data_IF_012493487284
#
_entry.id   IF_012493487284
#
_cell.length_a   1.000
_cell.length_b   1.000
_cell.length_c   1.000
_cell.angle_alpha   90.00
_cell.angle_beta   90.00
_cell.angle_gamma   90.00
#
_symmetry.space_group_name_H-M   'P 1'
#
loop_
_entity.id
_entity.type
_entity.pdbx_description
1 polymer ?
#
# COMPACT_ATOMS: atom_id res chain seq x y z
N UNK A 1 -7.71 -18.77 8.25
CA UNK A 1 -6.53 -19.34 7.42
C UNK A 1 -6.68 -18.79 6.30
N UNK A 2 -5.58 -17.70 5.72
CA UNK A 2 -6.00 -17.49 4.36
C UNK A 2 -5.17 -18.11 3.90
N UNK A 3 -6.15 -18.53 2.81
CA UNK A 3 -5.78 -19.78 1.78
C UNK A 3 -4.75 -19.16 0.55
N UNK A 4 -4.87 -17.63 0.34
CA UNK A 4 -4.07 -17.21 -0.55
C UNK A 4 -2.42 -16.82 -0.54
N UNK A 5 -1.91 -16.80 0.65
CA UNK A 5 -0.52 -16.90 1.08
C UNK A 5 0.19 -17.97 0.02
N UNK A 6 2.06 -17.59 -0.84
CA UNK A 6 2.10 -18.48 -1.89
C UNK A 6 3.50 -18.80 -1.11
N UNK A 7 3.83 -19.95 -1.55
CA UNK A 7 5.75 -20.14 -1.71
C UNK A 7 6.83 -19.11 -2.03
N UNK A 8 7.56 -19.21 -1.81
CA UNK A 8 8.70 -18.07 -2.79
C UNK A 8 9.09 -19.00 -4.36
N UNK A 9 8.53 -19.95 -4.75
CA UNK A 9 8.79 -20.68 -5.71
C UNK A 9 7.34 -20.98 -6.46
N UNK A 10 6.40 -20.43 -5.57
CA UNK A 10 4.68 -19.83 -6.46
C UNK A 10 4.85 -18.34 -6.77
N UNK A 11 5.75 -17.61 -6.30
CA UNK A 11 5.74 -16.41 -6.60
C UNK A 11 6.82 -15.91 -7.60
N UNK A 12 7.75 -17.31 -7.76
CA UNK A 12 8.94 -17.08 -9.42
C UNK A 12 7.54 -17.57 -10.46
N UNK A 13 7.26 -18.60 -10.21
CA UNK A 13 6.31 -19.27 -11.32
C UNK A 13 5.42 -18.30 -11.78
N UNK A 14 4.72 -17.79 -10.72
CA UNK A 14 4.12 -16.55 -11.50
C UNK A 14 4.88 -15.28 -12.19
N UNK A 15 5.33 -14.97 -11.87
CA UNK A 15 6.85 -14.08 -12.33
C UNK A 15 7.33 -14.09 -13.66
N UNK A 16 7.46 -15.65 -13.53
CA UNK A 16 8.07 -16.23 -15.15
C UNK A 16 6.80 -16.10 -16.26
N UNK A 17 5.58 -16.21 -15.69
CA UNK A 17 4.28 -16.35 -16.92
C UNK A 17 4.45 -15.02 -17.34
N UNK A 18 4.15 -14.03 -16.25
CA UNK A 18 4.21 -12.47 -16.40
C UNK A 18 5.73 -11.84 -16.90
N UNK A 19 6.65 -12.56 -16.85
CA UNK A 19 7.92 -11.79 -18.01
C UNK A 19 7.73 -12.80 -19.59
N UNK A 20 7.24 -13.68 -19.35
CA UNK A 20 6.81 -14.16 -20.46
C UNK A 20 5.89 -13.79 -21.62
N UNK A 21 4.91 -13.18 -21.05
CA UNK A 21 3.96 -12.53 -21.00
C UNK A 21 4.48 -11.49 -21.93
N UNK A 22 4.67 -10.13 -21.00
CA UNK A 22 5.53 -8.99 -21.13
C UNK A 22 6.78 -8.94 -22.63
N UNK A 23 7.26 -10.24 -22.49
CA UNK A 23 8.38 -10.19 -23.97
C UNK A 23 7.73 -11.03 -25.00
N UNK A 24 6.51 -11.16 -25.14
CA UNK A 24 5.60 -11.75 -26.42
C UNK A 24 5.02 -10.49 -26.84
N UNK A 25 4.42 -9.45 -25.68
CA UNK A 25 3.67 -8.69 -26.06
C UNK A 25 4.47 -7.20 -27.19
N UNK A 26 6.28 -7.64 -26.11
CA UNK A 26 7.21 -6.61 -26.29
C UNK A 26 7.93 -6.87 -27.62
N UNK A 27 7.51 -8.00 -28.56
CA UNK A 27 8.06 -8.51 -29.33
C UNK A 27 9.87 -8.54 -28.93
N UNK A 28 10.27 -8.97 -27.87
CA UNK A 28 11.70 -9.20 -27.47
C UNK A 28 11.95 -10.28 -26.68
N UNK A 29 13.25 -11.23 -26.50
CA UNK A 29 13.69 -12.38 -26.36
C UNK A 29 13.86 -11.51 -24.67
N UNK A 30 13.64 -12.71 -23.67
CA UNK A 30 13.63 -13.06 -22.34
C UNK A 30 15.27 -12.79 -22.19
N UNK A 31 15.91 -13.28 -22.75
CA UNK A 31 17.32 -13.09 -22.95
C UNK A 31 17.93 -11.62 -22.92
N UNK A 32 16.98 -10.65 -23.80
CA UNK A 32 17.55 -9.41 -23.60
C UNK A 32 17.35 -8.36 -22.56
N UNK A 33 16.29 -8.78 -21.28
CA UNK A 33 16.09 -8.70 -20.47
C UNK A 33 17.67 -8.14 -19.89
N UNK A 34 18.19 -6.69 -18.66
CA UNK A 34 19.45 -6.45 -18.26
C UNK A 34 19.01 -6.62 -17.23
N UNK A 35 17.69 -6.43 -16.30
CA UNK A 35 17.16 -6.18 -14.87
C UNK A 35 15.81 -6.41 -14.62
N UNK A 36 15.59 -6.81 -13.72
CA UNK A 36 14.05 -7.04 -13.16
C UNK A 36 13.59 -6.11 -12.08
N UNK A 37 12.88 -5.62 -11.75
CA UNK A 37 12.38 -4.47 -10.49
C UNK A 37 11.06 -5.32 -9.78
N UNK A 38 10.83 -5.86 -8.81
CA UNK A 38 9.91 -6.50 -8.10
C UNK A 38 9.94 -5.63 -6.56
N UNK A 39 8.39 -5.12 -7.26
CA UNK A 39 7.84 -4.43 -5.53
C UNK A 39 6.87 -5.83 -5.17
N UNK A 40 6.83 -5.46 -3.88
CA UNK A 40 6.07 -6.68 -3.06
C UNK A 40 5.50 -6.03 -1.62
N UNK A 41 4.64 -5.88 -1.46
CA UNK A 41 4.06 -5.37 -0.06
C UNK A 41 4.80 -6.06 1.02
N UNK A 42 5.30 -5.80 2.36
CA UNK A 42 6.29 -6.07 3.47
C UNK A 42 7.09 -5.45 3.93
N UNK A 43 8.08 -6.12 4.60
CA UNK A 43 9.27 -5.71 4.85
C UNK A 43 10.72 -6.28 4.35
N UNK A 44 11.48 -5.23 3.13
CA UNK A 44 12.27 -5.92 2.15
C UNK A 44 13.74 -5.37 2.35
N UNK A 45 14.62 -5.89 2.61
CA UNK A 45 15.95 -5.89 2.73
C UNK A 45 16.75 -5.59 1.18
N UNK A 46 16.65 -4.61 0.19
CA UNK A 46 16.79 -4.06 -0.84
C UNK A 46 18.07 -3.84 -1.04
N UNK A 47 18.94 -4.51 -0.59
CA UNK A 47 20.61 -4.65 -0.83
C UNK A 47 20.49 -6.06 -1.09
N UNK A 48 20.04 -7.21 -0.24
CA UNK A 48 20.09 -8.39 -0.57
C UNK A 48 19.21 -8.87 -1.06
N UNK A 49 17.81 -7.97 -1.25
CA UNK A 49 16.40 -9.01 -1.86
C UNK A 49 15.55 -9.90 -0.48
N UNK A 50 16.40 -9.85 0.38
CA UNK A 50 15.56 -10.80 1.30
C UNK A 50 14.33 -10.14 2.00
N UNK A 51 13.53 -10.94 1.65
CA UNK A 51 11.83 -10.29 2.05
C UNK A 51 11.85 -10.98 3.32
N UNK A 52 11.90 -10.16 4.73
CA UNK A 52 11.68 -10.71 5.77
C UNK A 52 10.71 -10.62 6.44
N UNK A 53 9.28 -9.83 5.82
CA UNK A 53 8.09 -10.25 6.07
C UNK A 53 7.45 -9.83 5.09
N UNK A 54 6.67 -10.29 4.76
CA UNK A 54 4.97 -10.39 3.63
C UNK A 54 3.94 -10.80 4.18
N UNK A 55 2.58 -10.06 3.84
CA UNK A 55 1.21 -10.55 4.07
C UNK A 55 1.34 -11.33 2.53
N UNK A 56 1.73 -11.80 1.90
CA UNK A 56 1.63 -13.01 0.50
C UNK A 56 2.02 -14.11 0.62
N UNK A 57 3.37 -14.09 1.30
CA UNK A 57 4.42 -15.20 1.61
C UNK A 57 3.51 -16.21 3.06
N UNK A 58 3.83 -17.24 2.87
CA UNK A 58 3.75 -18.19 3.88
C UNK A 58 4.63 -18.29 4.78
N UNK A 59 5.31 -18.25 4.96
CA UNK A 59 6.59 -18.07 5.87
C UNK A 59 7.76 -16.07 5.38
N UNK A 60 8.45 -16.41 6.84
CA UNK A 60 9.07 -14.97 6.65
C UNK A 60 10.46 -15.52 6.36
N UNK A 61 11.41 -14.40 6.07
CA UNK A 61 12.99 -14.41 5.31
C UNK A 61 12.97 -15.07 4.08
N UNK A 62 12.57 -15.06 3.44
CA UNK A 62 12.19 -15.37 1.99
C UNK A 62 13.40 -14.63 0.42
N UNK A 63 14.43 -15.34 0.43
CA UNK A 63 15.49 -14.47 -0.25
C UNK A 63 15.25 -14.52 -1.88
N UNK A 64 14.25 -13.55 -1.81
CA UNK A 64 13.65 -13.66 -3.74
C UNK A 64 14.49 -13.19 -4.29
N UNK A 65 15.29 -12.09 -3.75
CA UNK A 65 16.21 -11.36 -5.04
C UNK A 65 17.53 -12.74 -5.84
N UNK A 66 17.88 -13.12 -4.81
CA UNK A 66 18.87 -14.40 -5.15
C UNK A 66 18.03 -15.61 -6.26
N UNK A 67 16.54 -16.04 -5.32
CA UNK A 67 16.19 -17.20 -6.26
C UNK A 67 15.61 -16.61 -7.42
N UNK A 68 14.98 -15.12 -7.69
CA UNK A 68 14.41 -14.77 -8.95
C UNK A 68 15.51 -14.69 -9.41
N UNK A 69 16.95 -14.05 -9.09
CA UNK A 69 17.94 -13.81 -10.29
C UNK A 69 19.01 -14.95 -10.90
N UNK A 70 18.92 -16.12 -9.92
CA UNK A 70 19.41 -17.06 -10.28
C UNK A 70 18.33 -18.01 -11.43
N UNK A 71 16.90 -17.80 -10.98
CA UNK A 71 16.14 -18.11 -12.21
C UNK A 71 16.18 -17.68 -13.44
N UNK A 72 16.06 -16.56 -13.73
CA UNK A 72 16.06 -15.35 -14.63
C UNK A 72 17.64 -15.18 -15.38
N UNK A 73 18.60 -15.73 -14.23
CA UNK A 73 20.04 -15.18 -15.19
C UNK A 73 20.43 -13.76 -15.30
N UNK A 74 19.16 -12.75 -14.74
CA UNK A 74 19.93 -11.35 -14.87
C UNK A 74 19.46 -10.94 -13.29
N UNK A 75 20.19 -9.63 -12.89
CA UNK A 75 20.19 -8.86 -11.60
C UNK A 75 17.71 -9.02 -11.49
N UNK A 76 17.94 -9.06 -10.06
CA UNK A 76 16.63 -8.81 -9.72
C UNK A 76 16.96 -8.58 -8.35
N UNK A 77 16.26 -6.65 -8.92
CA UNK A 77 15.98 -5.75 -7.53
C UNK A 77 14.88 -5.93 -7.06
N UNK A 78 14.58 -6.19 -5.38
CA UNK A 78 13.55 -6.54 -4.87
C UNK A 78 13.34 -5.48 -4.07
N UNK A 79 12.25 -4.42 -4.05
CA UNK A 79 12.04 -3.60 -3.21
C UNK A 79 10.62 -3.55 -2.50
N UNK A 80 10.05 -2.99 -1.59
CA UNK A 80 8.82 -2.58 -0.61
C UNK A 80 8.39 -1.56 -1.78
N UNK A 81 6.54 -2.15 -2.04
CA UNK A 81 5.76 -1.52 -3.36
C UNK A 81 5.30 0.11 -2.98
N UNK A 82 5.80 0.49 -1.60
CA UNK A 82 5.10 2.16 -1.38
C UNK A 82 6.42 2.52 -1.91
N UNK A 83 7.99 1.77 -1.73
CA UNK A 83 9.41 2.55 -1.84
C UNK A 83 9.27 2.89 -3.55
N UNK A 84 8.81 1.51 -4.23
CA UNK A 84 9.49 1.13 -5.84
C UNK A 84 7.97 2.09 -6.47
N UNK A 85 6.89 2.55 -5.81
CA UNK A 85 6.07 3.50 -6.47
C UNK A 85 6.73 5.52 -6.17
N UNK A 86 7.06 5.42 -4.91
CA UNK A 86 8.34 6.67 -4.20
C UNK A 86 9.34 7.01 -5.40
N UNK A 87 10.01 6.06 -5.53
CA UNK A 87 10.83 6.07 -6.43
C UNK A 87 10.32 6.47 -7.73
N UNK A 88 9.61 6.05 -8.01
CA UNK A 88 8.84 5.97 -9.88
C UNK A 88 8.07 7.43 -9.82
N UNK A 89 7.69 8.16 -8.42
CA UNK A 89 6.95 9.57 -8.08
C UNK A 89 8.61 10.51 -8.57
N UNK A 90 9.56 9.95 -7.69
CA UNK A 90 10.72 11.09 -7.81
C UNK A 90 11.35 10.88 -9.22
N UNK A 91 11.59 9.52 -9.89
CA UNK A 91 12.13 10.03 -11.25
C UNK A 91 11.14 10.58 -12.28
N UNK A 92 9.83 9.97 -12.53
CA UNK A 92 8.95 10.23 -13.42
C UNK A 92 7.50 11.04 -13.32
N UNK A 93 6.92 11.02 -12.09
CA UNK A 93 6.16 11.57 -11.10
C UNK A 93 6.34 12.39 -11.10
N UNK A 94 5.84 13.28 -9.99
CA UNK A 94 5.39 14.80 -9.09
C UNK A 94 6.57 15.10 -8.30
N UNK A 95 7.02 14.28 -7.80
CA UNK A 95 8.41 14.31 -7.23
C UNK A 95 9.40 14.95 -7.61
N UNK A 96 9.66 14.86 -9.29
CA UNK A 96 11.02 15.03 -10.19
C UNK A 96 11.59 17.00 -9.80
N UNK A 97 10.79 17.48 -9.38
CA UNK A 97 11.29 18.90 -8.95
C UNK A 97 11.79 19.40 -7.81
N UNK A 98 11.45 18.21 -6.82
CA UNK A 98 11.38 18.29 -5.47
C UNK A 98 12.53 17.12 -4.76
N UNK A 99 13.10 17.97 -3.27
CA UNK A 99 14.03 17.33 -2.37
C UNK A 99 13.69 16.48 -1.70
N UNK A 100 11.92 17.18 -1.33
CA UNK A 100 11.62 16.20 0.25
C UNK A 100 10.23 16.10 -0.39
N UNK A 101 9.51 15.07 -0.38
CA UNK A 101 8.65 14.29 -0.26
C UNK A 101 7.82 13.08 0.24
N UNK A 102 6.65 12.67 0.26
CA UNK A 102 6.27 11.67 0.54
C UNK A 102 4.83 11.30 -0.42
N UNK A 103 5.12 9.94 -0.46
CA UNK A 103 3.69 9.46 -1.07
C UNK A 103 3.47 8.08 0.11
N UNK A 104 2.10 8.24 0.07
CA UNK A 104 0.93 7.85 0.70
C UNK A 104 0.28 6.38 -0.11
N UNK A 105 0.01 5.66 -0.01
CA UNK A 105 -0.39 4.41 -0.75
C UNK A 105 -2.28 3.88 -0.02
N UNK A 106 -3.08 4.09 -0.75
CA UNK A 106 -4.03 3.31 0.21
C UNK A 106 -4.99 1.98 -0.79
N UNK A 107 -4.32 1.20 -0.64
CA UNK A 107 -5.21 -0.25 -1.03
C UNK A 107 -5.63 -1.20 -0.43
N UNK A 108 -4.50 -2.58 -0.69
CA UNK A 108 -5.02 -3.25 0.37
C UNK A 108 -4.35 -3.37 1.32
N UNK A 109 -3.67 -2.69 1.57
CA UNK A 109 -2.59 -1.98 3.14
C UNK A 109 -2.46 -0.32 2.78
N UNK A 110 -1.99 0.00 3.79
CA UNK A 110 -1.86 1.45 4.00
C UNK A 110 -0.10 1.79 3.85
N UNK A 111 0.39 1.97 3.11
CA UNK A 111 2.14 2.43 2.84
C UNK A 111 2.47 3.91 2.83
N UNK A 112 3.91 3.97 3.18
CA UNK A 112 4.18 5.45 2.62
C UNK A 112 5.64 4.76 2.35
N UNK A 113 6.12 5.89 1.68
CA UNK A 113 7.65 6.00 1.14
C UNK A 113 8.02 7.61 1.03
N UNK A 114 9.09 8.38 1.78
CA UNK A 114 10.00 9.25 1.51
C UNK A 114 11.15 9.87 1.49
N UNK A 115 10.77 10.96 0.22
CA UNK A 115 12.17 11.05 0.06
C UNK A 115 13.10 12.56 0.45
N UNK A 116 14.02 12.31 0.91
CA UNK A 116 14.60 13.60 1.75
C UNK A 116 16.08 13.65 0.93
N UNK A 117 16.20 14.97 0.33
CA UNK A 117 17.71 15.18 -0.27
C UNK A 117 17.99 14.54 -1.38
N UNK A 118 16.59 14.36 -2.26
CA UNK A 118 16.69 13.52 -3.50
C UNK A 118 17.02 12.23 -3.51
N UNK A 119 16.82 11.75 -2.03
CA UNK A 119 16.97 10.29 -1.92
C UNK A 119 15.97 9.41 -0.97
N UNK A 120 15.54 8.28 -1.40
CA UNK A 120 14.61 7.75 -0.76
C UNK A 120 14.70 6.92 0.40
N UNK A 121 14.68 7.39 1.76
CA UNK A 121 14.49 7.20 3.42
C UNK A 121 14.46 5.68 3.14
N UNK A 122 14.51 4.50 3.91
CA UNK A 122 14.61 3.13 3.90
C UNK A 122 14.36 3.05 5.60
N UNK A 123 14.89 3.70 6.04
CA UNK A 123 15.71 3.71 7.71
C UNK A 123 16.61 2.43 7.93
N UNK A 124 16.96 2.42 9.19
CA UNK A 124 18.47 2.14 9.18
C UNK A 124 18.51 0.11 9.46
N UNK A 125 16.93 -0.14 9.16
CA UNK A 125 17.00 -1.93 8.48
C UNK A 125 15.58 -2.18 8.29
N UNK A 126 15.27 -1.30 6.63
CA UNK A 126 14.46 -1.03 6.01
C UNK A 126 12.97 -1.35 6.43
N UNK A 127 12.49 -0.93 7.68
CA UNK A 127 11.13 -1.06 8.24
C UNK A 127 10.84 -0.04 8.93
N UNK A 128 11.35 1.10 8.20
CA UNK A 128 11.46 2.69 8.37
C UNK A 128 9.98 2.73 7.29
N UNK A 129 8.94 3.92 8.19
CA UNK A 129 7.76 4.32 7.24
C UNK A 129 6.44 3.87 7.09
N UNK A 130 6.39 2.34 8.29
CA UNK A 130 5.29 1.86 8.27
C UNK A 130 3.87 2.49 8.87
N UNK A 131 3.26 3.77 7.94
CA UNK A 131 2.68 4.66 8.26
C UNK A 131 1.33 3.92 8.52
N UNK A 132 1.25 2.68 7.97
CA UNK A 132 -0.26 1.78 8.30
C UNK A 132 -0.15 1.60 9.74
N UNK A 133 0.96 1.16 10.38
CA UNK A 133 0.71 0.24 11.56
C UNK A 133 0.99 1.63 12.92
N UNK A 134 1.32 2.84 12.81
CA UNK A 134 1.09 4.07 13.70
C UNK A 134 -0.40 3.98 14.21
N UNK A 135 -0.56 3.99 15.56
CA UNK A 135 -1.57 3.88 16.43
C UNK A 135 -2.74 5.50 16.28
N UNK A 136 -3.51 5.36 15.50
CA UNK A 136 -4.47 6.28 15.55
C UNK A 136 -5.97 6.02 16.91
N UNK A 137 -5.95 4.98 17.80
CA UNK A 137 -7.21 4.95 18.51
C UNK A 137 -6.53 3.11 19.07
N UNK A 138 -5.74 3.32 20.43
CA UNK A 138 -5.08 2.01 21.12
C UNK A 138 -5.94 0.80 21.43
N UNK A 139 -6.78 0.91 21.80
CA UNK A 139 -8.02 0.30 21.75
C UNK A 139 -8.83 -0.18 20.55
N UNK A 140 -8.30 0.08 19.45
CA UNK A 140 -9.27 0.38 18.27
C UNK A 140 -9.34 -1.22 17.37
N UNK A 141 -9.77 -1.00 16.15
CA UNK A 141 -10.16 -2.19 15.46
C UNK A 141 -8.79 -3.32 15.26
N UNK A 142 -9.06 -3.90 15.21
CA UNK A 142 -7.86 -5.24 14.96
C UNK A 142 -7.32 -5.05 13.51
N UNK A 143 -6.05 -4.83 13.61
CA UNK A 143 -5.52 -4.94 11.98
C UNK A 143 -4.39 -6.33 11.92
N UNK A 144 -4.55 -6.36 10.19
CA UNK A 144 -3.93 -7.90 9.84
C UNK A 144 -2.37 -8.19 10.17
N UNK A 145 -1.79 -7.45 10.49
CA UNK A 145 -0.35 -7.47 11.29
C UNK A 145 -0.66 -8.02 13.13
N UNK A 146 -2.20 -8.24 13.70
CA UNK A 146 -2.42 -8.90 15.06
C UNK A 146 -2.86 -7.87 15.88
N UNK A 147 -1.95 -6.44 15.58
CA UNK A 147 -1.97 -5.62 16.92
C UNK A 147 -3.48 -4.48 16.68
N UNK A 148 -3.95 -3.33 17.79
CA UNK A 148 -5.12 -2.93 17.42
C UNK A 148 -4.63 -1.30 17.52
N UNK A 149 -5.77 -0.86 16.36
CA UNK A 149 -5.59 0.76 16.53
C UNK A 149 -4.99 1.28 15.55
N UNK A 150 -4.39 0.48 14.43
CA UNK A 150 -3.29 0.77 13.70
C UNK A 150 -3.78 1.62 12.82
N UNK A 151 -3.45 2.52 11.95
CA UNK A 151 -4.45 3.48 10.44
C UNK A 151 -4.88 2.98 9.94
N UNK A 152 -3.96 1.74 9.12
CA UNK A 152 -4.71 0.67 8.53
C UNK A 152 -5.66 -0.25 8.42
N UNK A 153 -6.07 -0.23 10.08
CA UNK A 153 -7.59 -1.07 10.13
C UNK A 153 -8.84 0.11 10.28
N UNK A 154 -9.00 1.23 9.37
CA UNK A 154 -9.69 2.25 9.48
C UNK A 154 -9.29 2.75 7.88
N UNK A 155 -8.08 2.50 7.19
CA UNK A 155 -8.39 3.05 6.20
C UNK A 155 -8.79 2.13 4.64
N UNK A 156 -7.50 0.93 5.05
CA UNK A 156 -7.62 -0.02 3.99
C UNK A 156 -8.98 -0.59 3.43
N UNK A 157 -8.99 -1.39 2.26
CA UNK A 157 -9.73 -2.16 1.46
C UNK A 157 -10.85 -3.10 2.63
N UNK A 158 -9.86 -3.67 2.98
CA UNK A 158 -10.68 -4.37 4.21
C UNK A 158 -11.27 -3.91 5.64
N UNK A 159 -10.68 -3.12 5.42
CA UNK A 159 -11.39 -2.12 7.06
C UNK A 159 -12.61 -1.90 6.48
N UNK A 160 -12.63 -1.00 4.90
CA UNK A 160 -13.61 -0.26 4.39
C UNK A 160 -14.89 -1.50 4.13
N UNK A 161 -14.59 -2.80 3.56
CA UNK A 161 -15.29 -3.71 3.44
C UNK A 161 -16.05 -4.69 4.51
N UNK A 162 -15.56 -4.94 5.69
CA UNK A 162 -15.65 -5.30 7.29
C UNK A 162 -16.97 -4.22 7.37
N UNK A 163 -16.90 -2.75 7.32
CA UNK A 163 -17.82 -1.52 7.62
C UNK A 163 -19.27 -1.98 6.81
N UNK A 164 -18.75 -2.17 5.39
CA UNK A 164 -19.32 -2.43 4.13
C UNK A 164 -20.48 -3.83 4.59
N UNK A 165 -19.69 -4.87 4.86
CA UNK A 165 -20.75 -5.80 5.05
C UNK A 165 -21.67 -5.54 6.32
N UNK A 166 -21.51 -4.92 7.86
CA UNK A 166 -22.75 -4.68 8.22
C UNK A 166 -23.74 -3.96 7.67
N UNK A 167 -23.22 -2.55 6.98
CA UNK A 167 -24.67 -1.81 6.48
C UNK A 167 -25.30 -2.48 4.99
N UNK A 168 -23.85 -3.33 4.31
CA UNK A 168 -25.01 -4.01 3.42
C UNK A 168 -25.81 -5.17 3.63
N UNK A 169 -25.53 -5.49 4.82
CA UNK A 169 -26.35 -6.79 5.45
C UNK A 169 -25.77 -8.18 4.75
N UNK A 170 -24.57 -8.02 4.15
CA UNK A 170 -23.81 -9.15 3.94
C UNK A 170 -23.56 -10.63 5.10
N UNK A 171 -23.52 -11.22 4.90
CA UNK A 171 -23.34 -12.67 5.29
C UNK A 171 -21.23 -12.30 5.79
N UNK A 172 -21.11 -12.19 7.23
CA UNK A 172 -19.90 -12.17 7.41
C UNK A 172 -19.21 -13.87 6.72
N UNK A 173 -20.36 -14.71 7.01
CA UNK A 173 -19.31 -15.87 6.71
C UNK A 173 -19.14 -16.64 5.31
N UNK A 174 -19.51 -15.44 4.26
CA UNK A 174 -19.47 -16.06 2.93
C UNK A 174 -18.33 -14.90 2.17
N UNK A 175 -17.39 -15.33 1.75
CA UNK A 175 -16.44 -15.21 1.40
C UNK A 175 -17.16 -14.18 -0.01
N UNK A 176 -16.76 -12.77 0.53
CA UNK A 176 -17.48 -11.30 -0.75
C UNK A 176 -16.57 -11.29 -1.88
N UNK A 177 -16.73 -10.34 -2.71
CA UNK A 177 -15.73 -10.09 -3.68
C UNK A 177 -15.94 -8.86 -2.93
N UNK A 178 -14.21 -8.28 -2.70
CA UNK A 178 -13.78 -7.11 -1.72
C UNK A 178 -14.52 -5.89 -2.70
N UNK A 179 -13.46 -6.07 -4.11
CA UNK A 179 -14.21 -5.35 -5.13
C UNK A 179 -15.32 -4.17 -5.05
N UNK A 180 -16.29 -5.55 -5.35
CA UNK A 180 -17.78 -5.24 -5.26
C UNK A 180 -18.68 -4.66 -4.11
N UNK A 181 -17.86 -5.33 -2.91
CA UNK A 181 -18.64 -4.58 -1.81
C UNK A 181 -18.12 -3.32 -1.49
N UNK A 182 -16.96 -2.68 -1.65
CA UNK A 182 -16.21 -1.49 -1.99
C UNK A 182 -17.32 -0.53 -2.62
N UNK A 183 -17.38 -0.86 -4.32
CA UNK A 183 -18.10 -0.32 -4.94
C UNK A 183 -19.18 -0.03 -4.82
N UNK A 184 -20.49 -1.52 -4.29
CA UNK A 184 -21.80 -0.64 -3.05
C UNK A 184 -21.50 0.22 -2.21
N UNK A 185 -20.84 -0.10 -1.38
CA UNK A 185 -20.25 0.84 -0.41
C UNK A 185 -20.61 2.46 -0.80
N UNK A 186 -19.68 2.57 -1.79
CA UNK A 186 -19.25 3.77 -2.72
C UNK A 186 -20.83 4.45 -3.23
N UNK A 187 -21.50 3.69 -4.24
CA UNK A 187 -22.53 4.12 -4.59
C UNK A 187 -23.50 4.22 -3.78
N UNK A 188 -23.68 3.42 -2.35
CA UNK A 188 -24.48 3.96 -1.43
C UNK A 188 -24.50 5.46 -0.55
N UNK A 189 -23.00 5.30 -0.53
CA UNK A 189 -22.73 6.85 0.12
C UNK A 189 -23.23 7.97 -1.17
N UNK A 190 -22.78 7.84 -1.92
CA UNK A 190 -23.11 8.81 -3.72
C UNK A 190 -24.85 8.60 -3.67
N UNK A 191 -25.28 7.99 -3.44
CA UNK A 191 -26.88 8.45 -3.68
C UNK A 191 -27.11 8.88 -2.39
N UNK A 192 -26.91 9.20 -1.14
CA UNK A 192 -27.22 10.11 -0.15
C UNK A 192 -27.23 9.40 1.15
N UNK A 193 -27.09 7.93 1.38
CA UNK A 193 -26.90 7.14 3.00
C UNK A 193 -25.92 7.57 3.75
N UNK A 194 -26.60 8.38 4.56
CA UNK A 194 -25.86 9.08 5.83
C UNK A 194 -25.41 7.67 6.36
N UNK A 195 -25.46 6.84 6.71
CA UNK A 195 -24.73 5.71 7.56
C UNK A 195 -23.82 5.46 7.29
N UNK A 196 -23.61 5.32 5.27
CA UNK A 196 -22.39 5.09 4.33
C UNK A 196 -21.48 6.28 4.36
N UNK A 197 -21.74 7.47 4.45
CA UNK A 197 -21.17 8.51 4.23
C UNK A 197 -20.60 8.43 6.01
N UNK A 198 -21.05 8.32 6.87
CA UNK A 198 -20.49 8.54 8.44
C UNK A 198 -19.34 7.08 8.40
N UNK A 199 -19.15 6.60 7.71
CA UNK A 199 -17.75 5.43 7.98
C UNK A 199 -16.72 6.17 6.75
N UNK A 200 -16.82 6.55 5.29
CA UNK A 200 -15.90 7.26 4.54
C UNK A 200 -15.19 8.52 5.50
N UNK A 201 -16.14 9.13 6.18
CA UNK A 201 -16.41 10.66 6.59
C UNK A 201 -14.79 9.92 8.12
N UNK A 202 -15.47 9.06 8.77
CA UNK A 202 -14.45 8.41 9.74
C UNK A 202 -12.98 8.11 8.82
N UNK A 203 -12.76 7.31 8.02
CA UNK A 203 -11.77 7.20 7.72
C UNK A 203 -11.16 8.55 6.66
N UNK A 204 -11.54 9.48 6.51
CA UNK A 204 -11.16 10.36 6.12
C UNK A 204 -10.46 11.09 7.26
N UNK A 205 -11.14 11.25 8.50
CA UNK A 205 -10.69 11.66 9.70
C UNK A 205 -9.19 11.00 9.91
N UNK A 206 -9.06 9.94 10.45
CA UNK A 206 -8.18 9.11 10.42
C UNK A 206 -6.98 9.12 9.62
N UNK A 207 -7.10 9.45 8.22
CA UNK A 207 -6.07 10.35 6.86
C UNK A 207 -5.92 11.81 7.34
N UNK A 208 -6.60 12.25 8.10
CA UNK A 208 -6.15 13.83 8.08
C UNK A 208 -5.19 13.42 9.62
N UNK A 209 -5.85 12.92 10.48
CA UNK A 209 -4.62 12.95 11.43
C UNK A 209 -3.03 12.07 11.35
N UNK A 210 -3.06 11.29 10.20
CA UNK A 210 -1.98 10.96 9.46
C UNK A 210 -1.16 11.72 8.79
N UNK A 211 -1.85 12.59 8.08
CA UNK A 211 -1.48 13.40 6.98
C UNK A 211 -0.79 14.54 7.95
N UNK A 212 -1.67 14.80 9.16
CA UNK A 212 -1.20 16.33 9.66
C UNK A 212 0.41 15.19 10.45
N UNK A 213 0.45 14.87 11.07
CA UNK A 213 1.98 13.94 11.64
C UNK A 213 2.92 13.88 10.39
N UNK A 214 2.56 13.53 9.38
CA UNK A 214 3.39 13.65 8.15
C UNK A 214 4.09 15.68 8.18
N UNK A 215 2.88 15.85 8.48
CA UNK A 215 3.55 17.24 7.86
C UNK A 215 4.36 17.78 9.21
N UNK A 216 4.50 17.13 10.25
CA UNK A 216 4.86 17.46 11.49
C UNK A 216 6.24 17.13 11.73
N UNK A 217 6.39 15.93 11.47
CA UNK A 217 7.42 14.93 11.69
C UNK A 217 8.20 15.33 10.59
N UNK A 218 7.97 15.39 9.00
CA UNK A 218 8.66 15.41 8.10
C UNK A 218 8.64 17.05 7.20
N UNK A 219 8.14 17.79 7.36
CA UNK A 219 7.71 18.69 7.10
C UNK A 219 7.89 18.96 5.46
N UNK A 220 7.19 18.09 4.43
CA UNK A 220 7.64 17.98 2.99
C UNK A 220 7.13 18.79 2.34
N UNK A 221 7.58 19.02 0.89
CA UNK A 221 7.30 19.91 -0.06
C UNK A 221 5.86 19.62 -0.46
N UNK A 222 5.27 18.13 -0.42
CA UNK A 222 4.51 17.66 -1.09
C UNK A 222 4.02 15.99 -0.48
N UNK A 223 3.01 16.02 -0.26
CA UNK A 223 2.49 14.73 -0.10
C UNK A 223 1.18 14.23 -1.28
N UNK A 224 1.79 12.97 -1.84
CA UNK A 224 1.06 12.33 -3.14
C UNK A 224 0.53 11.29 -2.31
N UNK A 225 -0.86 11.25 -2.60
CA UNK A 225 -2.18 10.27 -2.07
C UNK A 225 -2.07 9.41 -3.26
N UNK A 226 -2.13 8.36 -3.30
CA UNK A 226 -1.83 7.50 -4.89
C UNK A 226 -2.55 5.45 -3.84
N UNK A 227 -3.24 5.07 -5.12
CA UNK A 227 -3.64 3.47 -4.55
C UNK A 227 -4.96 3.87 -5.16
N UNK A 228 -5.61 2.62 -4.82
CA UNK A 228 -6.94 2.56 -5.51
C UNK A 228 -8.38 3.26 -5.08
N UNK A 229 -8.17 3.03 -3.58
CA UNK A 229 -8.97 3.32 -2.88
C UNK A 229 -9.21 5.09 -2.81
N UNK A 230 -7.75 5.78 -3.48
CA UNK A 230 -7.82 7.42 -3.48
C UNK A 230 -8.80 7.40 -4.83
N UNK A 231 -9.89 6.79 -5.36
CA UNK A 231 -11.10 6.91 -6.78
C UNK A 231 -11.99 7.56 -6.06
N UNK A 232 -12.15 7.22 -4.80
CA UNK A 232 -13.13 7.23 -3.69
C UNK A 232 -13.50 8.93 -2.84
N UNK A 233 -13.94 10.04 -3.58
CA UNK A 233 -13.87 10.85 -3.80
C UNK A 233 -14.07 11.52 -1.73
N UNK A 234 -14.44 10.66 -0.73
CA UNK A 234 -14.94 10.56 0.40
C UNK A 234 -13.73 10.71 1.02
N UNK A 235 -12.55 9.85 0.95
CA UNK A 235 -11.12 9.97 1.52
C UNK A 235 -10.36 11.17 1.07
N UNK A 236 -10.65 11.66 0.13
CA UNK A 236 -9.96 13.32 -0.32
C UNK A 236 -11.09 14.33 -0.64
N UNK A 237 -12.27 14.45 0.30
CA UNK A 237 -13.12 15.44 0.48
C UNK A 237 -13.07 16.71 1.39
N UNK A 238 -13.64 17.67 0.80
CA UNK A 238 -13.27 19.21 1.25
C UNK A 238 -13.01 19.27 2.72
N UNK A 239 -14.18 18.31 3.66
CA UNK A 239 -14.38 18.07 5.36
C UNK A 239 -12.33 17.31 5.53
N UNK A 240 -12.16 16.46 4.79
CA UNK A 240 -10.75 15.77 5.64
C UNK A 240 -9.75 16.63 5.25
N UNK A 241 -9.99 17.97 4.20
CA UNK A 241 -8.62 18.85 3.97
C UNK A 241 -8.49 19.37 4.72
N UNK A 242 -9.85 19.95 5.46
CA UNK A 242 -9.52 20.88 6.65
C UNK A 242 -9.95 20.24 8.06
N UNK A 243 -10.03 18.74 8.02
CA UNK A 243 -9.82 18.72 9.41
C UNK A 243 -8.23 18.65 9.61
N UNK A 244 -7.40 18.16 8.29
CA UNK A 244 -6.01 18.15 7.91
C UNK A 244 -5.31 19.42 9.19
N UNK A 245 -6.26 20.58 7.99
CA UNK A 245 -5.26 21.66 8.23
C UNK A 245 -5.65 22.26 9.34
N UNK A 246 -6.37 21.92 10.55
CA UNK A 246 -7.12 22.08 11.44
C UNK A 246 -6.05 21.56 12.45
N UNK A 247 -5.64 20.50 12.46
CA UNK A 247 -4.72 19.66 13.05
C UNK A 247 -3.15 19.79 12.37
N UNK A 248 -3.07 20.34 11.62
CA UNK A 248 -1.47 20.51 11.06
C UNK A 248 -0.80 22.50 12.18
N UNK A 249 0.52 22.75 11.99
CA UNK A 249 0.17 24.08 12.82
C UNK A 249 0.53 24.79 11.74
#
# INVERSE_FOLDING_TARGET
TNTDKKTPHDLLNDSQNLVTQLCDIAGISPQSISAIGVGIAGIVNCETGLVAWSPLLESPDAPLGNLFSDHFGTPVLVDNDANVLTLAELWFGAGRALSNFVVVTIENGVGMGFVSDNQLFRGAHGMGLELGHTKVQLDGALCRCGQRGCLEAYLADYALAREATTVLGLSPDKPHNLPQALKKLYEKASNGDQNVRTIFQRAGRYLAVALSNIIHLFDPELIILSGQLMRYDFLNAAEMQSEMRALAL
#
